data_IF_857879651847
#
_entry.id   IF_857879651847
#
_cell.length_a   1.000
_cell.length_b   1.000
_cell.length_c   1.000
_cell.angle_alpha   90.00
_cell.angle_beta   90.00
_cell.angle_gamma   90.00
#
_symmetry.space_group_name_H-M   'P 1'
#
loop_
_entity.id
_entity.type
_entity.pdbx_description
1 polymer ?
#
# COMPACT_ATOMS: atom_id res chain seq x y z
N UNK A 1 16.09 8.48 -23.07
CA UNK A 1 16.07 7.76 -21.00
C UNK A 1 14.65 7.17 -20.93
N UNK A 2 14.98 5.90 -19.93
CA UNK A 2 13.36 5.19 -20.35
C UNK A 2 12.85 5.76 -19.07
N UNK A 3 12.68 6.85 -18.57
CA UNK A 3 11.99 7.31 -17.17
C UNK A 3 10.68 8.66 -18.01
N UNK A 4 11.20 9.22 -19.15
CA UNK A 4 10.34 10.54 -20.08
C UNK A 4 9.10 9.95 -19.95
N UNK A 5 8.19 10.93 -19.43
CA UNK A 5 6.59 10.55 -19.73
C UNK A 5 6.25 11.99 -19.85
N UNK A 6 5.13 11.86 -21.40
CA UNK A 6 4.55 13.16 -21.86
C UNK A 6 3.19 13.42 -20.83
N UNK A 7 3.22 14.77 -21.15
CA UNK A 7 2.04 15.26 -20.36
C UNK A 7 0.91 14.80 -21.16
N UNK A 8 -0.81 15.05 -20.37
CA UNK A 8 -1.55 14.81 -20.52
C UNK A 8 -1.76 13.41 -21.69
N UNK A 9 -1.41 12.28 -21.25
CA UNK A 9 -1.81 11.27 -21.84
C UNK A 9 -2.53 10.24 -21.56
N UNK A 10 -2.47 9.18 -22.15
CA UNK A 10 -3.60 8.05 -21.63
C UNK A 10 -2.46 6.79 -22.52
N UNK A 11 -1.58 5.74 -21.35
CA UNK A 11 -0.44 4.78 -22.36
C UNK A 11 -1.20 3.97 -21.70
N UNK A 12 -0.80 2.67 -22.43
CA UNK A 12 -1.24 1.35 -22.33
C UNK A 12 0.15 0.90 -21.20
N UNK A 13 -0.55 0.28 -19.95
CA UNK A 13 0.27 -0.46 -19.50
C UNK A 13 0.29 -1.62 -19.15
N UNK A 14 -0.43 -2.65 -19.58
CA UNK A 14 -0.55 -3.89 -19.26
C UNK A 14 0.26 -4.60 -19.85
N UNK A 15 1.01 -6.06 -19.62
CA UNK A 15 1.51 -6.52 -21.01
C UNK A 15 0.44 -7.93 -21.59
N UNK A 16 0.94 -7.44 -22.73
CA UNK A 16 0.15 -8.48 -23.85
C UNK A 16 -1.18 -8.13 -23.94
N UNK A 17 -2.11 -8.81 -24.27
CA UNK A 17 -3.75 -8.38 -24.35
C UNK A 17 -4.43 -7.29 -23.26
N UNK A 18 -3.88 -6.89 -22.74
CA UNK A 18 -4.07 -6.61 -21.14
C UNK A 18 -4.70 -5.22 -21.34
N UNK A 19 -5.52 -4.89 -21.02
CA UNK A 19 -5.80 -3.06 -21.26
C UNK A 19 -5.73 -2.53 -19.68
N UNK A 20 -4.73 -1.72 -19.27
CA UNK A 20 -4.42 -1.35 -17.93
C UNK A 20 -4.16 -0.14 -18.82
N UNK A 21 -4.41 1.30 -18.24
CA UNK A 21 -4.44 2.70 -18.47
C UNK A 21 -4.36 3.74 -17.72
N UNK A 22 -2.79 3.82 -17.78
CA UNK A 22 -2.08 4.72 -17.11
C UNK A 22 -2.76 6.21 -17.63
N UNK A 23 -3.11 7.10 -16.81
CA UNK A 23 -3.32 8.91 -16.90
C UNK A 23 -2.28 10.14 -16.36
N UNK A 24 -1.38 10.65 -17.38
CA UNK A 24 -0.88 11.65 -16.95
C UNK A 24 -1.29 13.15 -16.95
N UNK A 25 -0.50 14.06 -15.92
CA UNK A 25 -1.32 15.39 -15.96
C UNK A 25 -0.31 16.02 -16.85
N UNK A 26 -0.93 17.67 -16.48
CA UNK A 26 0.02 18.39 -17.81
C UNK A 26 1.28 18.56 -17.01
N UNK A 27 2.03 17.57 -15.79
CA UNK A 27 3.36 18.25 -15.83
C UNK A 27 4.07 16.62 -15.83
N UNK A 28 3.23 15.77 -16.58
CA UNK A 28 3.58 14.37 -16.82
C UNK A 28 3.31 13.54 -15.57
N UNK A 29 3.43 13.78 -14.20
CA UNK A 29 2.45 12.82 -13.47
C UNK A 29 1.53 12.06 -13.70
N UNK A 30 2.31 10.31 -13.18
CA UNK A 30 0.87 9.57 -13.28
C UNK A 30 -0.01 10.19 -12.24
N UNK A 31 -1.47 10.40 -12.54
CA UNK A 31 -1.96 10.77 -11.59
C UNK A 31 -2.93 9.56 -11.44
N UNK A 32 -3.55 8.65 -12.69
CA UNK A 32 -4.46 7.89 -12.07
C UNK A 32 -4.20 6.47 -13.01
N UNK A 33 -4.04 5.26 -12.60
CA UNK A 33 -3.96 4.28 -13.71
C UNK A 33 -5.64 3.14 -13.39
N UNK A 34 -6.02 2.91 -14.03
CA UNK A 34 -7.48 1.87 -14.02
C UNK A 34 -7.25 0.86 -14.93
N UNK A 35 -7.73 -0.31 -14.53
CA UNK A 35 -8.37 -1.64 -15.29
C UNK A 35 -9.44 -2.33 -15.12
N UNK A 36 -10.41 -2.72 -15.88
CA UNK A 36 -11.41 -3.23 -15.81
C UNK A 36 -11.56 -4.49 -14.77
N UNK A 37 -10.51 -5.85 -15.39
CA UNK A 37 -9.76 -6.65 -14.97
C UNK A 37 -8.50 -6.71 -14.83
N UNK A 38 -7.74 -6.95 -13.52
CA UNK A 38 -6.42 -7.60 -13.21
C UNK A 38 -6.37 -9.21 -13.70
N UNK A 39 -5.91 -9.20 -14.33
CA UNK A 39 -5.42 -10.81 -15.24
C UNK A 39 -3.93 -11.03 -14.39
N UNK A 40 -3.85 -12.14 -13.79
CA UNK A 40 -2.33 -12.51 -13.42
C UNK A 40 -1.30 -13.23 -14.42
N UNK A 41 -0.43 -12.55 -14.29
CA UNK A 41 0.90 -13.18 -15.33
C UNK A 41 0.80 -14.99 -15.24
N UNK A 42 1.16 -15.34 -16.54
CA UNK A 42 1.55 -16.86 -16.33
C UNK A 42 2.40 -17.29 -16.85
N UNK A 43 3.82 -17.54 -15.43
CA UNK A 43 5.17 -17.48 -16.13
C UNK A 43 5.19 -19.07 -16.92
N UNK A 44 4.09 -19.98 -17.35
CA UNK A 44 4.50 -21.18 -17.79
C UNK A 44 4.20 -20.76 -19.53
N UNK A 45 3.21 -19.75 -19.33
CA UNK A 45 2.31 -19.47 -20.94
C UNK A 45 3.42 -18.24 -21.51
N UNK A 46 3.73 -17.39 -20.63
CA UNK A 46 3.69 -16.02 -20.83
C UNK A 46 5.48 -15.53 -21.32
N UNK A 47 6.11 -14.65 -22.04
CA UNK A 47 7.39 -14.78 -22.43
C UNK A 47 8.07 -13.57 -21.49
N UNK A 48 8.35 -14.65 -19.98
CA UNK A 48 9.04 -13.85 -19.09
C UNK A 48 10.24 -14.39 -18.82
N UNK A 49 11.34 -13.40 -18.00
CA UNK A 49 13.00 -13.72 -18.00
C UNK A 49 12.61 -14.86 -17.45
N UNK A 50 13.89 -15.20 -17.17
CA UNK A 50 14.41 -16.70 -15.87
C UNK A 50 13.84 -15.70 -14.36
N UNK A 51 14.08 -14.57 -14.02
CA UNK A 51 13.82 -14.37 -12.59
C UNK A 51 11.83 -14.17 -12.55
N UNK A 52 11.35 -13.74 -13.60
CA UNK A 52 9.50 -14.23 -13.52
C UNK A 52 9.38 -12.45 -14.20
N UNK A 53 10.48 -11.84 -14.38
CA UNK A 53 9.32 -10.42 -14.87
C UNK A 53 9.91 -10.61 -16.52
N UNK A 54 8.84 -9.26 -17.26
CA UNK A 54 8.32 -9.20 -18.49
C UNK A 54 9.86 -8.84 -18.96
N UNK A 55 10.52 -7.62 -17.95
CA UNK A 55 11.64 -6.78 -18.87
C UNK A 55 12.77 -7.03 -17.56
N UNK A 56 14.24 -6.90 -17.95
CA UNK A 56 15.20 -6.93 -17.47
C UNK A 56 15.65 -6.08 -16.20
N UNK A 57 14.77 -4.36 -16.24
CA UNK A 57 14.95 -3.28 -15.47
C UNK A 57 13.64 -2.34 -16.27
N UNK A 58 13.54 -1.59 -14.77
CA UNK A 58 12.26 -0.48 -14.45
C UNK A 58 13.24 0.81 -15.11
N UNK A 59 11.82 1.48 -15.83
CA UNK A 59 12.34 2.58 -15.98
C UNK A 59 12.66 3.70 -15.51
N UNK A 60 13.87 4.38 -15.79
CA UNK A 60 14.47 5.29 -14.75
C UNK A 60 13.86 6.71 -14.36
N UNK A 61 12.74 6.54 -13.95
CA UNK A 61 11.98 7.88 -13.47
C UNK A 61 12.61 9.05 -13.02
N UNK A 62 12.40 9.86 -12.81
CA UNK A 62 12.88 11.39 -11.92
C UNK A 62 12.54 11.05 -10.54
N UNK A 63 13.78 10.34 -9.44
CA UNK A 63 13.39 9.90 -8.18
C UNK A 63 13.78 9.07 -7.56
N UNK A 64 13.69 7.81 -8.86
CA UNK A 64 14.23 6.51 -8.59
C UNK A 64 15.73 6.24 -8.38
N UNK A 65 16.41 7.22 -8.58
CA UNK A 65 17.89 7.24 -8.41
C UNK A 65 18.04 7.51 -6.43
N UNK A 66 16.76 7.23 -5.63
CA UNK A 66 17.17 7.33 -4.00
C UNK A 66 17.76 6.09 -3.47
N UNK A 67 18.91 5.92 -2.49
CA UNK A 67 18.94 4.53 -2.09
C UNK A 67 17.47 4.34 -1.26
N UNK A 68 16.99 4.92 -1.21
CA UNK A 68 15.66 4.44 -0.16
C UNK A 68 14.00 4.66 -0.89
N UNK A 69 14.39 4.66 -1.82
CA UNK A 69 13.19 4.62 -3.32
C UNK A 69 13.50 3.73 -4.20
N UNK A 70 12.83 3.05 -4.08
CA UNK A 70 12.22 1.55 -5.41
C UNK A 70 11.82 2.31 -6.66
N UNK A 71 12.24 1.60 -7.90
CA UNK A 71 11.02 1.81 -9.31
C UNK A 71 9.91 0.97 -8.46
N UNK A 72 8.81 1.33 -7.75
CA UNK A 72 7.68 1.07 -7.29
C UNK A 72 6.25 0.28 -8.39
N UNK A 73 6.22 -0.28 -9.19
CA UNK A 73 5.07 -0.68 -10.02
C UNK A 73 3.95 0.04 -9.25
N UNK A 74 2.94 0.34 -10.15
CA UNK A 74 1.51 0.96 -9.78
C UNK A 74 0.38 -0.47 -9.95
N UNK A 75 0.96 -1.52 -10.72
CA UNK A 75 0.44 -2.50 -11.30
C UNK A 75 1.72 -3.47 -11.25
N UNK A 76 1.90 -4.26 -10.52
CA UNK A 76 3.21 -5.50 -10.73
C UNK A 76 3.29 -6.17 -12.23
N UNK A 77 4.63 -6.83 -12.39
CA UNK A 77 5.04 -7.51 -13.33
C UNK A 77 3.85 -8.38 -12.69
N UNK A 78 3.52 -9.04 -11.50
CA UNK A 78 2.66 -10.48 -11.57
C UNK A 78 1.32 -10.55 -11.43
N UNK A 79 0.70 -9.43 -11.72
CA UNK A 79 -0.29 -8.86 -12.31
C UNK A 79 -0.73 -8.59 -13.38
N UNK A 80 0.59 -8.34 -14.38
CA UNK A 80 0.32 -8.19 -15.48
C UNK A 80 0.70 -6.80 -16.03
N UNK A 81 1.14 -6.09 -15.18
CA UNK A 81 1.90 -4.89 -15.71
C UNK A 81 3.18 -4.65 -16.10
N UNK A 82 3.37 -3.68 -17.03
CA UNK A 82 5.13 -3.64 -17.82
C UNK A 82 5.73 -2.50 -16.93
N UNK A 83 7.13 -2.83 -16.69
CA UNK A 83 8.11 -1.91 -16.55
C UNK A 83 8.14 -0.64 -16.84
N UNK A 84 7.31 -0.10 -17.67
CA UNK A 84 7.40 1.30 -18.47
C UNK A 84 6.94 2.62 -17.49
N UNK A 85 7.78 3.52 -18.06
CA UNK A 85 7.98 5.14 -17.05
C UNK A 85 6.14 5.02 -16.63
N UNK A 86 5.33 4.69 -17.21
CA UNK A 86 4.26 4.91 -16.92
C UNK A 86 3.13 4.24 -15.69
N UNK A 87 3.99 2.95 -15.39
CA UNK A 87 3.42 2.42 -14.28
C UNK A 87 4.70 2.33 -13.08
N UNK A 88 5.15 2.84 -13.48
CA UNK A 88 6.64 2.83 -12.39
C UNK A 88 6.88 4.36 -11.18
N UNK A 89 6.33 4.30 -10.30
CA UNK A 89 6.63 5.48 -9.79
C UNK A 89 7.92 5.41 -8.65
N UNK A 90 8.53 6.18 -8.21
CA UNK A 90 9.56 6.51 -6.94
C UNK A 90 8.74 6.08 -6.11
N UNK A 91 8.95 4.59 -5.34
CA UNK A 91 8.09 4.39 -3.73
C UNK A 91 9.03 4.24 -2.72
N UNK A 92 9.07 3.99 -1.80
CA UNK A 92 9.72 4.04 -0.29
C UNK A 92 9.44 1.95 -0.64
N UNK A 93 10.72 1.66 -0.49
CA UNK A 93 11.37 0.57 -0.54
C UNK A 93 11.04 -0.28 0.52
N UNK A 94 10.43 0.26 1.66
CA UNK A 94 10.02 -0.76 2.66
C UNK A 94 8.42 -0.83 2.43
N UNK A 95 7.81 -0.27 1.77
CA UNK A 95 6.39 0.15 1.64
C UNK A 95 6.06 -0.65 0.37
N UNK A 96 6.67 -0.60 -1.30
CA UNK A 96 6.82 -1.30 -1.84
C UNK A 96 7.14 -2.64 -1.98
N UNK A 97 8.16 -2.63 -0.89
CA UNK A 97 8.85 -4.77 -0.62
C UNK A 97 7.92 -5.10 0.32
N UNK A 98 7.52 -4.97 1.32
CA UNK A 98 7.03 -5.37 2.47
C UNK A 98 5.40 -4.69 3.21
N UNK A 99 5.25 -3.59 2.68
CA UNK A 99 4.17 -2.81 3.00
C UNK A 99 3.22 -3.14 2.40
N UNK A 100 2.25 -1.97 2.41
CA UNK A 100 0.69 -2.06 1.88
C UNK A 100 0.68 -2.10 0.42
N UNK A 101 1.40 -1.73 -0.20
CA UNK A 101 1.44 -2.45 -1.72
C UNK A 101 2.05 -3.75 -2.16
N UNK A 102 2.75 -4.21 -1.27
CA UNK A 102 3.02 -5.64 -1.31
C UNK A 102 1.94 -6.37 -0.70
N UNK A 103 0.85 -5.71 0.13
CA UNK A 103 -0.32 -6.83 0.66
C UNK A 103 -1.17 -6.80 -0.88
N UNK A 104 -1.69 -5.48 -0.96
CA UNK A 104 -2.79 -5.35 -2.06
C UNK A 104 -2.24 -6.16 -2.89
N UNK A 105 -0.85 -6.14 -3.30
CA UNK A 105 -0.79 -7.59 -4.89
C UNK A 105 -0.98 -8.47 -4.44
N UNK A 106 -0.53 -9.26 -2.90
CA UNK A 106 -0.75 -10.47 -2.66
C UNK A 106 -2.20 -11.06 -2.54
N UNK A 107 -2.78 -10.30 -2.01
CA UNK A 107 -4.37 -9.87 -1.73
C UNK A 107 -4.90 -10.48 -3.14
N UNK A 108 -4.89 -9.09 -4.20
CA UNK A 108 -5.20 -9.98 -5.62
C UNK A 108 -5.30 -11.14 -6.05
N UNK A 109 -3.53 -11.68 -5.94
CA UNK A 109 -2.95 -12.50 -6.35
C UNK A 109 -3.75 -14.03 -5.75
N UNK A 110 -4.07 -13.86 -4.56
CA UNK A 110 -4.39 -14.55 -3.86
C UNK A 110 -6.15 -14.74 -4.05
N UNK A 111 -6.75 -13.92 -4.58
CA UNK A 111 -8.08 -14.06 -5.22
C UNK A 111 -8.17 -14.32 -6.72
N UNK A 112 -7.13 -14.81 -7.49
CA UNK A 112 -7.12 -14.67 -8.86
C UNK A 112 -7.33 -13.93 -10.12
N UNK A 113 -6.59 -12.66 -9.50
CA UNK A 113 -7.49 -11.42 -9.95
C UNK A 113 -8.23 -10.75 -9.16
N UNK A 114 -8.20 -9.65 -10.05
CA UNK A 114 -9.34 -8.23 -9.48
C UNK A 114 -10.31 -7.30 -10.84
N UNK A 115 -11.22 -7.15 -10.11
CA UNK A 115 -12.14 -6.24 -11.46
C UNK A 115 -12.06 -4.75 -10.66
N UNK A 116 -12.40 -3.90 -11.55
CA UNK A 116 -12.62 -2.57 -11.12
C UNK A 116 -11.64 -1.97 -10.26
N UNK A 117 -10.49 -2.45 -10.82
CA UNK A 117 -8.99 -1.66 -10.32
C UNK A 117 -8.74 -0.22 -10.84
N UNK A 118 -8.55 0.68 -9.81
CA UNK A 118 -8.40 2.11 -9.89
C UNK A 118 -7.23 2.27 -8.78
N UNK A 119 -5.95 3.15 -9.24
CA UNK A 119 -5.01 3.66 -8.07
C UNK A 119 -5.05 4.98 -8.51
N UNK A 120 -5.46 5.98 -7.48
CA UNK A 120 -5.41 7.42 -7.54
C UNK A 120 -3.75 7.65 -6.75
N UNK A 121 -2.68 8.67 -7.59
CA UNK A 121 -1.54 9.13 -7.36
C UNK A 121 -1.96 10.39 -6.56
N UNK A 122 -1.18 10.34 -5.47
CA UNK A 122 -1.25 12.27 -5.07
C UNK A 122 0.21 12.57 -5.09
N UNK A 123 0.65 13.92 -5.33
CA UNK A 123 1.85 14.23 -5.26
C UNK A 123 1.68 15.49 -4.88
N UNK A 124 2.76 15.99 -3.80
CA UNK A 124 3.05 16.77 -2.85
C UNK A 124 3.21 18.38 -3.72
N UNK A 125 3.86 18.59 -5.01
CA UNK A 125 3.66 19.48 -5.83
C UNK A 125 3.73 18.90 -7.17
N UNK A 126 3.29 19.83 -8.21
CA UNK A 126 4.19 19.71 -9.67
C UNK A 126 5.35 19.60 -10.24
N UNK A 127 6.65 19.82 -8.97
CA UNK A 127 7.52 19.86 -9.46
C UNK A 127 8.65 18.80 -9.06
N UNK A 128 7.84 17.05 -9.14
CA UNK A 128 8.58 15.89 -8.37
C UNK A 128 7.85 14.97 -8.97
N UNK A 129 8.91 13.74 -9.72
CA UNK A 129 7.92 12.89 -9.85
C UNK A 129 7.40 11.52 -8.89
N UNK A 130 7.97 12.50 -7.53
CA UNK A 130 7.90 11.31 -6.29
C UNK A 130 6.47 11.64 -5.49
N UNK A 131 5.75 10.44 -5.48
CA UNK A 131 4.48 10.86 -5.39
C UNK A 131 4.11 10.99 -3.24
N UNK A 132 3.34 11.28 -2.70
CA UNK A 132 2.81 11.58 -1.40
C UNK A 132 2.08 10.57 -0.98
N UNK A 133 1.39 9.62 -1.62
CA UNK A 133 0.27 8.99 -1.39
C UNK A 133 -0.36 8.39 -2.46
N UNK A 134 -0.88 6.91 -2.27
CA UNK A 134 -1.79 6.52 -3.23
C UNK A 134 -3.32 6.03 -2.81
N UNK A 135 -3.88 5.70 -3.29
CA UNK A 135 -5.25 5.05 -2.69
C UNK A 135 -5.52 4.11 -3.89
N UNK A 136 -6.12 2.67 -3.31
CA UNK A 136 -5.99 1.82 -4.35
C UNK A 136 -7.51 1.35 -4.16
N UNK A 137 -8.21 1.38 -5.13
CA UNK A 137 -9.84 0.66 -5.14
C UNK A 137 -10.17 -0.20 -6.24
N UNK A 138 -10.11 -1.42 -5.54
CA UNK A 138 -10.69 -2.87 -6.31
C UNK A 138 -11.63 -3.96 -6.13
N UNK A 139 -11.86 -4.59 -6.60
CA UNK A 139 -12.88 -5.66 -6.22
C UNK A 139 -12.69 -6.84 -6.43
N UNK A 140 -12.80 -7.89 -5.77
CA UNK A 140 -12.21 -9.20 -5.31
C UNK A 140 -13.44 -10.19 -4.48
N UNK A 141 -13.42 -11.51 -5.42
CA UNK A 141 -15.00 -11.72 -5.02
C UNK A 141 -16.16 -11.06 -4.36
N UNK A 142 -16.55 -10.32 -5.72
CA UNK A 142 -17.32 -9.71 -5.39
C UNK A 142 -17.46 -7.92 -3.83
N UNK A 143 -16.35 -8.40 -2.97
CA UNK A 143 -16.46 -7.34 -1.94
C UNK A 143 -15.26 -6.06 -2.40
N UNK A 144 -15.30 -4.58 -2.47
CA UNK A 144 -14.83 -3.26 -2.61
C UNK A 144 -14.18 -3.65 -1.74
N UNK A 145 -12.53 -3.40 -1.57
CA UNK A 145 -11.44 -2.94 -1.32
C UNK A 145 -10.95 -1.72 -1.89
N UNK A 146 -10.39 -0.79 -0.59
CA UNK A 146 -9.91 0.21 -0.59
C UNK A 146 -8.70 0.41 0.14
N UNK A 147 -7.88 0.51 -0.43
CA UNK A 147 -6.32 1.11 0.59
C UNK A 147 -6.00 1.83 0.44
N UNK A 148 -5.29 2.94 1.21
CA UNK A 148 -4.95 4.38 1.37
C UNK A 148 -3.56 4.02 2.20
N UNK A 149 -2.66 4.52 1.37
CA UNK A 149 -0.73 5.32 1.95
C UNK A 149 -0.32 5.99 1.84
N UNK A 150 0.45 6.58 2.84
CA UNK A 150 1.34 7.34 2.48
C UNK A 150 2.93 6.96 1.97
N UNK A 151 3.39 7.48 0.68
CA UNK A 151 4.29 7.12 0.22
C UNK A 151 6.10 7.67 1.36
N UNK A 152 6.02 6.89 2.39
CA UNK A 152 7.15 6.81 3.11
C UNK A 152 7.31 5.80 3.86
N UNK A 153 8.05 5.43 4.65
CA UNK A 153 8.78 3.96 5.49
C UNK A 153 7.99 3.93 6.23
N UNK A 154 6.92 3.09 6.22
CA UNK A 154 5.77 2.61 7.03
C UNK A 154 6.53 2.37 8.99
N UNK A 155 7.78 2.11 8.83
CA UNK A 155 8.33 1.79 10.48
C UNK A 155 8.68 3.22 10.86
N UNK A 156 8.77 3.99 9.76
CA UNK A 156 9.56 5.55 10.81
C UNK A 156 8.29 6.09 11.10
N UNK A 157 6.93 5.90 10.37
CA UNK A 157 5.37 6.14 10.97
C UNK A 157 5.02 5.78 12.07
N UNK A 158 5.21 4.52 12.12
CA UNK A 158 4.98 3.69 13.72
C UNK A 158 5.74 4.29 14.56
N UNK A 159 7.29 4.67 14.37
CA UNK A 159 8.14 4.84 15.25
C UNK A 159 7.90 6.31 15.84
N UNK A 160 7.46 7.38 14.79
CA UNK A 160 7.36 8.82 15.56
C UNK A 160 6.45 9.00 15.95
N UNK A 161 5.42 7.98 15.95
CA UNK A 161 4.11 8.04 17.09
C UNK A 161 4.67 8.02 18.93
N UNK A 162 5.78 7.28 18.88
CA UNK A 162 6.11 7.01 20.04
C UNK A 162 7.60 8.21 20.69
N UNK A 163 7.70 8.97 19.84
CA UNK A 163 8.80 10.21 20.83
C UNK A 163 8.17 11.71 20.67
N UNK A 164 7.25 11.73 21.45
CA UNK A 164 7.20 13.57 21.99
C UNK A 164 7.02 13.11 23.23
N UNK A 165 7.95 12.39 24.36
CA UNK A 165 8.01 12.98 25.97
C UNK A 165 9.32 14.38 25.47
N UNK A 166 8.69 15.32 25.38
CA UNK A 166 9.34 16.59 26.33
C UNK A 166 9.12 17.07 28.04
N UNK A 167 9.94 16.14 28.78
CA UNK A 167 10.17 16.90 30.34
C UNK A 167 9.21 18.42 30.17
N UNK A 168 8.82 18.97 31.09
CA UNK A 168 8.67 19.72 31.98
C UNK A 168 7.37 19.45 32.74
N UNK A 169 7.22 19.68 34.41
CA UNK A 169 6.13 19.56 35.12
C UNK A 169 5.35 20.99 35.84
N UNK A 170 4.37 21.38 35.55
CA UNK A 170 3.33 22.04 36.27
C UNK A 170 1.69 22.05 36.13
N UNK A 171 1.35 21.80 36.97
CA UNK A 171 -0.26 22.56 36.66
C UNK A 171 -1.47 21.79 36.27
N UNK A 172 -2.08 20.77 36.34
CA UNK A 172 -3.72 21.27 36.44
C UNK A 172 -4.67 21.71 35.60
N UNK A 173 -4.62 21.07 34.47
CA UNK A 173 -6.46 20.67 34.69
C UNK A 173 -6.78 20.00 32.94
N UNK A 174 -8.19 19.64 33.46
CA UNK A 174 -9.02 18.47 33.08
C UNK A 174 -9.49 18.96 31.43
N UNK A 175 -8.86 17.57 30.69
CA UNK A 175 -9.62 17.50 29.58
C UNK A 175 -9.56 16.39 29.06
N UNK A 176 -10.63 15.72 29.30
CA UNK A 176 -10.53 14.07 28.82
C UNK A 176 -10.25 13.73 27.37
N UNK A 177 -8.67 12.93 27.36
CA UNK A 177 -8.45 12.53 26.13
C UNK A 177 -8.07 10.65 26.83
N UNK A 178 -9.03 9.68 26.81
CA UNK A 178 -8.71 8.69 26.50
C UNK A 178 -7.35 8.30 25.45
N UNK A 179 -6.04 8.28 25.50
CA UNK A 179 -4.77 7.85 25.40
C UNK A 179 -5.13 6.14 25.51
N UNK A 180 -4.85 5.47 24.86
CA UNK A 180 -5.00 4.47 24.77
C UNK A 180 -3.38 3.55 25.32
N UNK A 181 -3.10 3.59 26.74
CA UNK A 181 -1.38 2.90 26.69
C UNK A 181 -1.41 1.66 26.49
N UNK A 182 -0.09 2.08 25.66
CA UNK A 182 0.12 0.69 24.83
C UNK A 182 0.28 -0.40 25.96
N UNK A 183 -0.14 -1.48 26.00
CA UNK A 183 -0.53 -3.09 26.65
C UNK A 183 -1.41 -2.45 27.62
N UNK A 184 -2.14 -1.78 27.77
CA UNK A 184 -2.93 -1.74 28.51
C UNK A 184 -5.33 -1.89 27.71
N UNK A 185 -4.91 -2.78 27.08
CA UNK A 185 -6.51 -3.36 27.01
C UNK A 185 -7.65 -2.56 27.40
N UNK A 186 -7.27 -2.25 28.30
CA UNK A 186 -8.76 -2.37 29.14
C UNK A 186 -10.28 -1.76 29.23
N UNK A 187 -9.57 -0.69 27.84
CA UNK A 187 -10.36 0.38 27.06
C UNK A 187 -10.96 -0.42 25.88
N UNK A 188 -10.10 -1.06 25.07
CA UNK A 188 -11.21 -2.39 24.09
C UNK A 188 -11.51 -3.34 24.38
N UNK A 189 -10.82 -4.02 24.99
CA UNK A 189 -11.36 -5.34 26.05
C UNK A 189 -12.61 -5.05 26.83
N UNK A 190 -13.77 -4.80 26.10
CA UNK A 190 -15.06 -4.59 26.96
C UNK A 190 -15.35 -5.89 28.40
N UNK A 191 -15.23 -7.33 27.92
CA UNK A 191 -15.32 -7.93 28.49
C UNK A 191 -14.33 -8.44 29.70
N UNK A 192 -13.36 -8.01 29.93
CA UNK A 192 -12.35 -8.21 30.70
C UNK A 192 -11.73 -9.50 30.57
N UNK A 193 -11.90 -10.44 29.63
CA UNK A 193 -11.20 -11.32 29.35
C UNK A 193 -9.23 -11.56 29.04
N UNK A 194 -9.04 -10.61 28.75
CA UNK A 194 -7.71 -10.46 28.58
C UNK A 194 -7.37 -10.68 26.87
N UNK A 195 -8.05 -11.04 26.26
CA UNK A 195 -8.17 -10.94 24.61
C UNK A 195 -9.72 -10.09 23.93
N UNK A 196 -8.70 -9.14 23.39
CA UNK A 196 -9.44 -8.41 21.91
C UNK A 196 -10.55 -9.19 20.91
N UNK A 197 -11.68 -8.96 20.62
CA UNK A 197 -12.66 -9.38 19.46
C UNK A 197 -11.75 -8.39 17.77
N UNK A 198 -12.20 -9.20 16.82
CA UNK A 198 -11.83 -8.12 15.85
C UNK A 198 -13.30 -6.90 15.92
N UNK A 199 -14.17 -7.49 16.56
CA UNK A 199 -15.15 -6.24 17.01
C UNK A 199 -15.07 -5.65 18.15
N UNK A 200 -14.23 -5.73 18.98
CA UNK A 200 -13.63 -4.81 19.87
C UNK A 200 -12.89 -4.04 19.49
N UNK A 201 -11.93 -4.15 18.52
CA UNK A 201 -10.57 -3.56 17.80
C UNK A 201 -11.58 -2.38 16.56
N UNK A 202 -12.73 -3.25 16.14
CA UNK A 202 -13.07 -2.30 15.30
C UNK A 202 -14.28 -1.36 15.66
N UNK A 203 -14.74 -1.06 16.92
CA UNK A 203 -15.46 -0.34 17.96
C UNK A 203 -14.55 0.66 18.62
N UNK A 204 -13.48 0.37 18.69
CA UNK A 204 -12.24 1.20 19.12
C UNK A 204 -11.46 2.00 18.15
N UNK A 205 -11.73 1.79 16.74
CA UNK A 205 -11.72 3.12 15.74
C UNK A 205 -10.22 2.38 14.86
N UNK A 206 -9.84 0.58 15.61
CA UNK A 206 -9.00 0.00 14.28
C UNK A 206 -9.25 -0.51 13.42
N UNK A 207 -8.62 -0.04 12.35
CA UNK A 207 -8.90 -0.82 10.64
C UNK A 207 -7.89 -2.15 11.10
N UNK A 208 -8.75 -3.27 10.25
CA UNK A 208 -8.62 -4.60 10.16
C UNK A 208 -7.20 -4.80 8.68
N UNK A 209 -6.55 -5.52 8.00
CA UNK A 209 -6.26 -6.57 9.57
C UNK A 209 -5.17 -6.08 10.23
N UNK A 210 -5.10 -6.67 12.26
CA UNK A 210 -4.30 -6.39 12.71
C UNK A 210 -3.28 -7.16 12.64
N UNK A 211 -2.00 -6.88 12.22
CA UNK A 211 -0.39 -7.57 12.17
C UNK A 211 0.13 -8.16 13.52
N UNK A 212 1.08 -9.00 13.21
CA UNK A 212 1.97 -9.34 14.48
C UNK A 212 2.74 -8.62 14.95
N UNK A 213 3.21 -7.46 14.43
CA UNK A 213 3.91 -6.46 14.63
C UNK A 213 2.92 -4.76 15.46
N UNK A 214 2.10 -5.28 15.74
CA UNK A 214 1.15 -4.12 16.01
C UNK A 214 0.62 -4.59 17.39
N UNK A 215 0.89 -3.95 18.35
CA UNK A 215 1.02 -3.59 19.78
C UNK A 215 -0.12 -4.69 20.49
N UNK A 216 -1.61 -4.53 20.03
CA UNK A 216 -2.77 -4.77 20.05
C UNK A 216 -3.12 -6.32 19.85
N UNK A 217 -2.02 -6.58 18.57
CA UNK A 217 -1.65 -8.21 17.96
C UNK A 217 -1.88 -9.16 19.35
N UNK A 218 -0.96 -9.19 19.87
CA UNK A 218 -0.57 -10.59 21.17
C UNK A 218 -1.90 -10.67 22.12
N UNK A 219 -2.88 -9.84 21.74
CA UNK A 219 -4.13 -9.62 22.74
C UNK A 219 -5.21 -10.33 22.02
N UNK A 220 -5.10 -10.46 20.32
CA UNK A 220 -5.62 -10.94 19.73
C UNK A 220 -6.07 -12.36 19.10
N UNK A 221 -7.05 -13.22 18.31
CA UNK A 221 -7.07 -14.42 18.13
C UNK A 221 -6.42 -14.36 16.75
N UNK A 222 -5.24 -14.61 15.88
CA UNK A 222 -5.04 -15.45 15.23
C UNK A 222 -5.90 -16.83 14.79
N UNK A 223 -6.39 -17.26 14.09
CA UNK A 223 -7.07 -18.40 13.87
C UNK A 223 -6.47 -19.64 13.06
N UNK A 224 -5.61 -18.57 12.08
CA UNK A 224 -4.44 -19.49 10.97
C UNK A 224 -3.01 -18.99 10.65
N UNK A 225 -2.33 -18.84 11.93
CA UNK A 225 -1.12 -18.60 12.32
C UNK A 225 -0.68 -17.89 11.08
N UNK A 226 -1.40 -17.36 10.36
CA UNK A 226 -0.37 -15.61 9.17
C UNK A 226 0.00 -14.34 9.54
N UNK A 227 -0.25 -14.27 10.85
CA UNK A 227 0.31 -13.20 11.52
C UNK A 227 -0.74 -11.94 10.75
N UNK A 228 -1.62 -12.16 10.84
CA UNK A 228 -2.77 -11.28 10.75
C UNK A 228 -4.15 -11.68 11.55
N UNK A 229 -5.28 -10.54 12.10
CA UNK A 229 -6.36 -10.70 12.70
C UNK A 229 -7.02 -9.81 11.82
N UNK A 230 -8.36 -10.34 11.58
CA UNK A 230 -9.36 -9.67 10.82
C UNK A 230 -9.72 -9.85 9.50
N UNK A 231 -9.35 -10.43 8.87
CA UNK A 231 -9.74 -11.17 7.27
C UNK A 231 -11.15 -10.98 7.47
#
# INVERSE_FOLDING_TARGET
MSGYRESNVVVDVGFGDREYWAFTNEYGQVVRVIAEKIILQDDSLEPVLSSGRYYSDEAKVPGVNSDTLDAGHIIADSLGGVANAYNITPQDSTLNRHGDQAYMEDVIRKAGGATQFEAIITYPSIKTQVPSSYQFTYTVHGNVIVDKFDNVNPEEVNGSQTNKTSDDPTSTNSTSNNAIVEGDVSNIDINGNGQVTIKEAKAAGFRMPIREGHWLYPYMHDNDHDGMVGE
#
